data_IF_076380132216
#
_entry.id   IF_076380132216
#
_cell.length_a   1.000
_cell.length_b   1.000
_cell.length_c   1.000
_cell.angle_alpha   90.00
_cell.angle_beta   90.00
_cell.angle_gamma   90.00
#
_symmetry.space_group_name_H-M   'P 1'
#
loop_
_entity.id
_entity.type
_entity.pdbx_description
1 polymer ?
#
# COMPACT_ATOMS: atom_id res chain seq x y z
N UNK A 1 51.18 -46.08 -33.80
CA UNK A 1 51.16 -44.71 -33.38
C UNK A 1 50.38 -43.73 -33.33
N UNK A 2 49.29 -43.28 -33.43
CA UNK A 2 48.58 -41.72 -33.44
C UNK A 2 48.79 -41.17 -34.57
N UNK A 3 47.63 -40.41 -35.11
CA UNK A 3 46.38 -40.26 -34.15
C UNK A 3 45.19 -39.85 -35.44
N UNK A 4 43.95 -40.09 -34.77
CA UNK A 4 42.45 -39.67 -35.34
C UNK A 4 42.26 -38.16 -35.49
N UNK A 5 42.03 -37.21 -36.59
CA UNK A 5 42.09 -35.92 -36.10
C UNK A 5 40.47 -35.69 -36.52
N UNK A 6 39.55 -35.72 -35.51
CA UNK A 6 38.19 -35.60 -35.08
C UNK A 6 37.76 -34.32 -36.03
N UNK A 7 36.93 -33.89 -36.70
CA UNK A 7 35.90 -32.70 -37.29
C UNK A 7 35.18 -32.58 -35.89
N UNK A 8 35.00 -31.44 -34.98
CA UNK A 8 34.25 -30.80 -34.48
C UNK A 8 33.14 -29.63 -35.14
N UNK A 9 31.94 -29.87 -35.46
CA UNK A 9 31.10 -29.11 -35.93
C UNK A 9 30.23 -28.31 -34.78
N UNK A 10 30.27 -26.76 -34.90
CA UNK A 10 30.04 -25.98 -33.90
C UNK A 10 28.62 -25.99 -34.42
N UNK A 11 27.83 -26.57 -33.45
CA UNK A 11 26.19 -26.88 -33.13
C UNK A 11 25.81 -25.21 -32.53
N UNK A 12 25.23 -24.12 -33.88
CA UNK A 12 24.81 -23.20 -33.53
C UNK A 12 23.33 -23.38 -32.32
N UNK A 13 23.40 -23.11 -30.92
CA UNK A 13 22.36 -23.66 -30.66
C UNK A 13 21.47 -22.08 -30.80
N UNK A 14 20.63 -22.01 -31.38
CA UNK A 14 19.01 -21.05 -31.54
C UNK A 14 18.18 -21.26 -30.44
N UNK A 15 18.80 -20.69 -29.05
CA UNK A 15 17.57 -20.36 -28.01
C UNK A 15 16.24 -20.16 -28.50
N UNK A 16 15.19 -20.54 -28.96
CA UNK A 16 13.79 -19.78 -29.27
C UNK A 16 13.72 -18.87 -27.57
N UNK A 17 14.45 -17.41 -27.14
CA UNK A 17 13.51 -17.06 -26.14
C UNK A 17 12.33 -16.77 -25.86
N UNK A 18 12.14 -17.96 -24.81
CA UNK A 18 10.32 -17.58 -25.02
C UNK A 18 10.04 -15.85 -24.86
N UNK A 19 9.90 -15.20 -25.48
CA UNK A 19 9.24 -13.96 -25.28
C UNK A 19 8.36 -13.92 -23.66
N UNK A 20 9.00 -13.07 -22.80
CA UNK A 20 8.16 -13.27 -21.61
C UNK A 20 6.67 -12.23 -22.39
N UNK A 21 6.05 -12.23 -21.81
CA UNK A 21 5.00 -11.50 -22.35
C UNK A 21 4.80 -10.56 -21.18
N UNK A 22 5.22 -9.47 -21.29
CA UNK A 22 5.14 -8.45 -20.60
C UNK A 22 3.77 -8.48 -19.98
N UNK A 23 3.73 -8.22 -19.07
CA UNK A 23 2.02 -8.12 -18.42
C UNK A 23 1.35 -6.41 -18.66
N UNK A 24 0.44 -6.99 -19.45
CA UNK A 24 -0.37 -6.12 -20.35
C UNK A 24 -0.46 -5.44 -19.12
N UNK A 25 -0.35 -3.96 -19.04
CA UNK A 25 -1.18 -2.65 -18.28
C UNK A 25 -2.67 -3.30 -18.00
N UNK A 26 -3.08 -4.38 -16.90
CA UNK A 26 -4.31 -4.20 -16.38
C UNK A 26 -4.39 -3.48 -15.39
N UNK A 27 -5.21 -2.65 -15.86
CA UNK A 27 -5.90 -1.49 -14.63
C UNK A 27 -6.11 -2.07 -13.06
N UNK A 28 -4.75 -2.09 -12.29
CA UNK A 28 -5.48 -2.67 -11.16
C UNK A 28 -4.13 -3.75 -10.15
N UNK A 29 -4.50 -3.32 -8.96
CA UNK A 29 -3.35 -3.86 -7.95
C UNK A 29 -3.85 -4.96 -7.58
N UNK A 30 -2.70 -6.02 -7.95
CA UNK A 30 -3.19 -7.70 -7.39
C UNK A 30 -2.49 -7.67 -6.22
N UNK A 31 -3.40 -8.60 -5.32
CA UNK A 31 -3.04 -8.54 -3.73
C UNK A 31 -3.14 -10.30 -3.47
N UNK A 32 -2.38 -10.95 -2.62
CA UNK A 32 -2.79 -11.88 -1.47
C UNK A 32 -3.32 -12.21 -0.43
N UNK A 33 -4.69 -13.07 -1.05
CA UNK A 33 -5.99 -12.58 0.33
C UNK A 33 -5.54 -14.57 0.26
N UNK A 34 -5.87 -15.16 1.47
CA UNK A 34 -6.33 -16.05 1.76
C UNK A 34 -6.20 -17.07 1.01
N UNK A 35 -5.18 -17.33 0.30
CA UNK A 35 -4.20 -18.48 -0.38
C UNK A 35 -4.40 -18.55 -2.14
N UNK A 36 -4.86 -16.78 -2.33
CA UNK A 36 -4.88 -16.77 -3.56
C UNK A 36 -4.88 -15.41 -3.84
N UNK A 37 -4.88 -14.86 -5.15
CA UNK A 37 -4.56 -13.80 -5.75
C UNK A 37 -5.72 -12.81 -6.11
N UNK A 38 -5.81 -11.88 -5.42
CA UNK A 38 -7.05 -10.92 -5.87
C UNK A 38 -6.50 -10.01 -6.68
N UNK A 39 -7.74 -8.85 -7.51
CA UNK A 39 -7.40 -7.66 -8.33
C UNK A 39 -8.40 -6.69 -7.02
N UNK A 40 -7.62 -5.82 -6.39
CA UNK A 40 -8.09 -4.85 -5.68
C UNK A 40 -8.66 -3.68 -6.17
N UNK A 41 -8.46 -3.75 -7.39
CA UNK A 41 -8.93 -2.53 -8.63
C UNK A 41 -11.20 -2.89 -8.62
N UNK A 42 -11.18 -3.70 -8.34
CA UNK A 42 -12.43 -5.15 -8.67
C UNK A 42 -13.35 -5.18 -7.65
N UNK A 43 -12.39 -5.82 -6.30
CA UNK A 43 -13.49 -5.85 -5.31
C UNK A 43 -11.83 -6.93 -4.28
N UNK A 44 -12.44 -6.07 -3.40
CA UNK A 44 -11.94 -7.47 -2.01
C UNK A 44 -11.90 -8.53 -1.74
N UNK A 45 -13.01 -9.05 -2.17
CA UNK A 45 -13.58 -10.58 -1.84
C UNK A 45 -13.76 -10.64 -0.51
N UNK A 46 -13.71 -9.66 -0.18
CA UNK A 46 -14.08 -9.98 1.76
C UNK A 46 -12.75 -9.31 2.73
N UNK A 47 -11.91 -9.39 2.45
CA UNK A 47 -10.66 -8.37 2.90
C UNK A 47 -11.18 -7.16 3.82
N UNK A 48 -10.89 -6.94 4.43
CA UNK A 48 -10.59 -5.89 5.17
C UNK A 48 -9.71 -4.39 5.53
N UNK A 49 -8.32 -5.71 5.66
CA UNK A 49 -7.05 -4.35 5.35
C UNK A 49 -6.31 -4.73 4.59
N UNK A 50 -5.97 -3.71 3.65
CA UNK A 50 -4.65 -4.52 2.48
C UNK A 50 -3.09 -3.56 2.93
N UNK A 51 -2.12 -4.31 2.97
CA UNK A 51 -0.93 -4.08 3.52
C UNK A 51 -0.17 -3.70 2.04
N UNK A 52 0.46 -2.86 1.67
CA UNK A 52 1.39 -2.38 0.22
C UNK A 52 2.53 -2.73 1.04
N UNK A 53 3.59 -3.97 0.73
CA UNK A 53 4.91 -3.93 1.93
C UNK A 53 5.87 -2.88 0.36
N UNK A 54 5.69 -3.04 -0.57
CA UNK A 54 6.23 -3.12 -1.96
C UNK A 54 4.69 -2.98 -2.94
N UNK A 55 5.07 -2.51 -3.98
CA UNK A 55 4.63 -2.29 -5.41
C UNK A 55 4.19 -3.61 -5.69
N UNK A 56 5.02 -4.79 -5.76
CA UNK A 56 4.65 -6.27 -6.03
C UNK A 56 4.47 -7.30 -4.94
N UNK A 57 3.98 -6.26 -3.69
CA UNK A 57 3.92 -7.21 -2.52
C UNK A 57 2.63 -6.73 -1.58
N UNK A 58 1.47 -6.97 -1.78
CA UNK A 58 0.50 -6.60 -1.45
C UNK A 58 -0.30 -7.70 -0.70
N UNK A 59 -0.73 -7.47 0.51
CA UNK A 59 -0.96 -8.86 1.61
C UNK A 59 -2.28 -7.94 2.14
N UNK A 60 -3.71 -8.94 1.71
CA UNK A 60 -4.95 -8.60 2.62
C UNK A 60 -4.86 -9.59 3.36
N UNK A 61 -6.14 -8.93 4.69
CA UNK A 61 -6.32 -9.62 5.47
C UNK A 61 -7.95 -9.51 5.89
N UNK A 62 -8.79 -10.34 6.59
CA UNK A 62 -9.97 -10.34 7.20
C UNK A 62 -10.51 -9.43 7.96
N UNK A 63 -9.49 -8.82 9.34
CA UNK A 63 -9.72 -7.81 10.06
C UNK A 63 -8.63 -7.14 10.25
N UNK A 64 -9.11 -5.78 10.68
CA UNK A 64 -8.11 -4.59 11.20
C UNK A 64 -6.94 -5.57 12.01
N UNK A 65 -6.93 -6.53 13.27
CA UNK A 65 -6.64 -7.03 14.27
C UNK A 65 -5.85 -7.74 13.64
N UNK A 66 -6.03 -8.44 12.45
CA UNK A 66 -5.04 -9.89 11.28
C UNK A 66 -3.75 -9.03 10.51
N UNK A 67 -4.86 -7.52 9.48
CA UNK A 67 -3.23 -6.50 9.72
C UNK A 67 -2.07 -6.43 10.40
N UNK A 68 -2.66 -5.79 11.93
CA UNK A 68 -1.83 -5.56 12.53
C UNK A 68 -1.12 -6.09 13.22
N UNK A 69 -0.92 -7.42 13.13
CA UNK A 69 -0.69 -8.37 13.57
C UNK A 69 0.76 -8.40 12.56
N UNK A 70 0.08 -8.93 11.23
CA UNK A 70 1.24 -8.69 9.89
C UNK A 70 2.32 -7.72 9.82
N UNK A 71 1.44 -6.67 10.13
CA UNK A 71 2.76 -5.22 10.04
C UNK A 71 3.68 -5.18 11.38
N UNK A 72 3.03 -6.01 12.15
CA UNK A 72 3.59 -6.16 13.52
C UNK A 72 3.31 -5.16 14.33
N UNK A 73 2.29 -4.12 14.21
CA UNK A 73 1.77 -3.08 15.58
C UNK A 73 1.53 -3.70 16.62
N UNK A 74 2.09 -2.68 17.42
CA UNK A 74 2.25 -2.85 18.94
C UNK A 74 1.12 -1.62 19.34
N UNK A 75 0.33 -1.78 20.10
CA UNK A 75 -0.22 -0.48 20.84
C UNK A 75 0.65 -0.26 22.15
N UNK A 76 1.27 -0.91 22.52
CA UNK A 76 1.86 -0.68 23.92
C UNK A 76 3.10 0.18 23.44
N UNK A 77 3.90 0.54 22.54
CA UNK A 77 4.99 1.02 21.82
C UNK A 77 4.58 2.29 20.68
N UNK A 78 3.41 2.38 20.72
CA UNK A 78 2.45 3.35 19.93
C UNK A 78 2.65 4.73 20.86
N UNK A 79 3.46 6.04 20.75
CA UNK A 79 3.73 6.94 21.40
C UNK A 79 2.52 7.98 20.46
N UNK A 80 2.47 7.58 19.95
CA UNK A 80 0.96 8.84 19.38
C UNK A 80 0.15 8.33 20.10
N UNK A 81 -0.63 6.91 20.21
CA UNK A 81 -1.17 6.97 20.78
C UNK A 81 -1.54 6.67 22.20
N UNK A 82 -0.32 6.71 22.93
CA UNK A 82 -0.13 6.64 24.25
C UNK A 82 0.04 8.43 24.71
N UNK A 83 0.52 9.38 23.90
CA UNK A 83 0.40 10.53 24.16
C UNK A 83 -1.37 10.91 24.24
N UNK A 84 -2.16 10.61 23.21
CA UNK A 84 -3.34 10.90 22.97
C UNK A 84 -4.10 10.20 24.38
N UNK A 85 -3.81 9.00 24.87
CA UNK A 85 -4.50 8.69 26.02
C UNK A 85 -3.94 9.22 27.06
N UNK A 86 -3.08 9.81 27.42
CA UNK A 86 -2.76 10.35 28.67
C UNK A 86 -3.10 12.10 28.77
N UNK A 87 -3.40 12.84 27.32
CA UNK A 87 -4.16 13.89 27.52
C UNK A 87 -6.17 13.48 27.80
N UNK A 88 -5.72 13.07 27.82
CA UNK A 88 -7.53 12.01 27.35
C UNK A 88 -8.58 12.71 26.04
N UNK A 89 -7.73 12.16 24.86
CA UNK A 89 -8.02 12.48 23.72
C UNK A 89 -8.69 11.24 23.02
N UNK A 90 -9.35 11.70 22.00
CA UNK A 90 -9.93 10.75 21.05
C UNK A 90 -9.00 10.05 20.80
N UNK A 91 -9.45 8.27 20.55
CA UNK A 91 -9.03 7.17 20.58
C UNK A 91 -8.02 7.15 19.27
N UNK A 92 -6.79 6.87 18.94
CA UNK A 92 -5.90 6.99 17.63
C UNK A 92 -5.91 5.42 17.18
N UNK A 93 -6.54 5.21 15.82
CA UNK A 93 -6.39 4.16 14.72
C UNK A 93 -5.50 3.39 14.71
N UNK A 94 -5.31 2.10 14.51
CA UNK A 94 -4.09 1.50 14.69
C UNK A 94 -3.42 1.32 13.31
N UNK A 95 -2.14 2.23 13.77
CA UNK A 95 -1.33 1.84 12.24
C UNK A 95 0.05 1.74 13.05
N UNK A 96 0.72 0.66 12.10
CA UNK A 96 2.40 0.14 12.61
C UNK A 96 3.10 1.34 12.26
N UNK A 97 4.34 0.65 13.08
CA UNK A 97 5.57 1.72 12.72
C UNK A 97 5.96 1.65 11.31
N UNK A 98 6.71 3.10 10.85
CA UNK A 98 7.00 2.94 9.05
C UNK A 98 5.74 2.90 8.57
N UNK A 99 4.96 2.83 8.71
CA UNK A 99 3.34 2.94 7.85
C UNK A 99 2.57 4.20 7.72
N UNK A 100 1.95 4.69 6.30
CA UNK A 100 0.72 5.07 6.29
C UNK A 100 -0.45 4.37 6.37
N UNK A 101 -1.28 5.01 6.87
CA UNK A 101 -2.29 3.80 7.27
C UNK A 101 -3.76 5.23 6.20
N UNK A 102 -4.66 4.92 5.58
CA UNK A 102 -5.83 5.52 5.42
C UNK A 102 -6.93 4.49 5.46
N UNK A 103 -7.85 4.80 5.72
CA UNK A 103 -9.04 4.31 6.48
C UNK A 103 -10.21 5.06 5.72
N UNK A 104 -11.16 4.19 5.20
CA UNK A 104 -12.32 4.32 4.32
C UNK A 104 -13.55 5.58 5.12
N UNK A 105 -13.58 5.20 6.35
CA UNK A 105 -14.23 6.24 6.97
C UNK A 105 -13.80 7.02 8.11
N UNK A 106 -14.44 8.42 8.93
CA UNK A 106 -13.95 9.34 10.14
C UNK A 106 -13.45 7.86 11.16
N UNK A 107 -12.68 8.75 12.05
CA UNK A 107 -12.12 7.86 13.40
C UNK A 107 -11.98 6.85 12.84
N UNK A 108 -11.08 6.42 11.96
CA UNK A 108 -9.92 5.35 11.70
C UNK A 108 -11.02 4.15 11.47
N UNK A 109 -12.35 4.41 10.93
CA UNK A 109 -13.07 3.08 10.37
C UNK A 109 -13.19 3.06 9.36
N UNK A 110 -13.76 1.60 8.87
CA UNK A 110 -14.24 1.18 8.08
C UNK A 110 -13.05 0.41 7.23
N UNK A 111 -12.65 -0.16 5.50
CA UNK A 111 -11.53 -1.05 5.15
C UNK A 111 -10.35 0.54 5.38
N UNK A 112 -9.50 -0.50 5.21
CA UNK A 112 -8.24 -0.17 6.04
C UNK A 112 -6.54 -0.18 5.10
N UNK A 113 -6.49 1.19 3.97
CA UNK A 113 -5.18 0.33 3.03
C UNK A 113 -3.99 0.98 3.64
N UNK A 114 -2.85 0.47 4.20
CA UNK A 114 -1.69 0.76 4.23
C UNK A 114 -0.54 0.82 3.78
N UNK A 115 0.18 1.48 3.48
CA UNK A 115 1.42 1.43 3.00
C UNK A 115 2.45 1.74 3.57
N UNK A 116 3.89 1.22 3.43
CA UNK A 116 5.51 1.22 3.62
C UNK A 116 6.04 1.56 2.41
N UNK A 117 5.59 1.68 1.29
CA UNK A 117 6.50 2.49 0.50
C UNK A 117 6.43 3.79 0.01
N UNK A 118 7.50 4.27 -0.56
CA UNK A 118 7.76 6.06 -0.77
C UNK A 118 7.37 6.34 -1.91
N UNK A 119 6.42 5.59 -2.67
CA UNK A 119 5.65 5.92 -3.99
C UNK A 119 4.70 6.55 -4.01
N UNK A 120 4.32 6.86 -4.98
CA UNK A 120 2.96 7.47 -5.95
C UNK A 120 2.28 6.66 -6.03
N UNK A 121 0.88 6.29 -5.08
CA UNK A 121 0.03 5.23 -5.29
C UNK A 121 -1.42 5.87 -5.94
N UNK A 122 -1.31 5.14 -6.83
CA UNK A 122 -2.92 5.98 -7.31
C UNK A 122 -4.59 5.00 -6.68
N UNK A 123 -5.06 5.47 -6.28
CA UNK A 123 -6.10 4.72 -5.31
C UNK A 123 -6.84 4.00 -6.10
N UNK A 124 -7.38 4.02 -7.35
CA UNK A 124 -8.06 3.45 -8.19
C UNK A 124 -7.39 1.86 -8.35
N UNK A 125 -6.35 2.17 -8.50
CA UNK A 125 -5.78 0.40 -8.22
C UNK A 125 -5.69 -1.04 -7.16
N UNK A 126 -6.26 0.35 -6.37
CA UNK A 126 -6.43 -0.96 -4.89
C UNK A 126 -8.52 -0.69 -4.79
N UNK A 127 -8.96 -0.18 -5.66
CA UNK A 127 -10.21 0.43 -5.64
C UNK A 127 -10.29 1.20 -4.26
N UNK A 128 -10.37 1.98 -3.77
CA UNK A 128 -10.10 2.98 -3.16
C UNK A 128 -10.17 4.64 -3.34
N UNK A 129 -9.91 4.82 -4.37
CA UNK A 129 -10.16 6.05 -4.90
C UNK A 129 -11.32 7.10 -4.40
N UNK A 130 -11.69 8.12 -4.43
CA UNK A 130 -12.57 8.59 -3.53
C UNK A 130 -13.38 7.88 -2.39
N UNK A 131 -12.29 7.34 -1.37
CA UNK A 131 -13.00 6.53 -0.62
C UNK A 131 -12.51 6.92 0.99
N UNK A 132 -10.77 8.00 0.91
CA UNK A 132 -10.16 7.98 1.84
C UNK A 132 -10.77 9.38 2.98
N UNK A 133 -11.54 8.55 4.21
CA UNK A 133 -12.29 9.87 5.10
C UNK A 133 -11.33 10.24 6.58
N UNK A 134 -10.73 9.37 6.42
CA UNK A 134 -9.56 9.92 7.81
C UNK A 134 -8.10 9.07 7.57
N UNK A 135 -6.91 9.36 7.99
CA UNK A 135 -5.81 8.44 7.64
C UNK A 135 -4.89 9.15 8.98
N UNK A 136 -3.92 8.18 9.27
CA UNK A 136 -2.61 8.21 10.55
C UNK A 136 -1.48 7.77 9.38
N UNK A 137 -0.38 8.49 9.97
CA UNK A 137 1.12 8.33 9.52
C UNK A 137 2.20 8.17 10.82
N UNK A 138 2.34 6.69 10.82
CA UNK A 138 3.09 6.21 11.71
C UNK A 138 4.70 5.90 11.15
N UNK A 139 5.06 6.92 10.18
CA UNK A 139 6.32 6.63 9.78
C UNK A 139 7.45 7.22 10.62
N UNK A 140 8.73 7.78 10.79
CA UNK A 140 10.25 8.12 11.41
C UNK A 140 9.44 9.70 11.04
N UNK A 141 10.10 10.29 12.11
CA UNK A 141 9.91 12.03 12.65
C UNK A 141 10.12 13.13 11.54
N UNK A 142 10.35 12.28 10.44
CA UNK A 142 11.15 13.12 9.42
C UNK A 142 10.16 12.84 7.51
N UNK A 143 8.96 11.52 8.08
CA UNK A 143 8.79 10.64 7.44
C UNK A 143 7.30 11.49 6.73
N UNK A 144 6.91 12.54 6.25
CA UNK A 144 5.45 12.96 5.98
C UNK A 144 5.00 12.22 4.70
N UNK A 145 3.93 11.40 4.96
CA UNK A 145 3.33 11.19 3.57
C UNK A 145 2.27 12.37 2.78
N UNK A 146 1.98 12.35 1.43
CA UNK A 146 1.00 13.67 1.05
C UNK A 146 -0.34 12.44 0.47
N UNK A 147 -1.16 13.17 0.66
CA UNK A 147 -2.78 12.64 -0.11
C UNK A 147 -3.23 13.76 -0.83
N UNK A 148 -3.30 13.41 -2.26
CA UNK A 148 -3.49 14.62 -3.81
C UNK A 148 -4.83 14.15 -4.45
N UNK A 149 -5.58 14.99 -4.80
CA UNK A 149 -7.11 15.18 -5.28
C UNK A 149 -6.95 14.17 -6.96
N UNK A 150 -5.78 14.46 -7.56
CA UNK A 150 -5.41 14.14 -8.67
C UNK A 150 -4.90 13.03 -8.37
N UNK A 151 -4.62 11.92 -9.87
CA UNK A 151 -3.31 10.59 -10.01
C UNK A 151 -2.18 11.20 -9.98
N UNK A 152 -1.45 10.58 -9.26
CA UNK A 152 0.15 10.36 -9.88
C UNK A 152 0.41 11.92 -8.80
N UNK A 153 -0.07 12.00 -7.75
CA UNK A 153 0.12 13.10 -6.79
C UNK A 153 0.20 14.47 -7.72
N UNK A 154 -0.64 14.72 -8.60
CA UNK A 154 -0.48 16.23 -9.67
C UNK A 154 -0.95 17.38 -8.38
N UNK A 155 -0.56 18.15 -8.94
CA UNK A 155 -0.59 19.71 -8.54
C UNK A 155 -1.83 20.34 -9.21
N UNK A 156 -2.67 19.92 -9.96
CA UNK A 156 -3.59 20.26 -10.38
C UNK A 156 -4.93 20.90 -9.89
N UNK A 157 -5.01 19.77 -8.51
CA UNK A 157 -5.85 19.96 -7.34
C UNK A 157 -5.20 20.10 -6.29
N UNK A 158 -5.98 19.81 -4.97
CA UNK A 158 -5.35 19.68 -3.35
C UNK A 158 -4.24 18.48 -3.59
N UNK A 159 -3.23 19.06 -2.87
CA UNK A 159 -1.99 18.07 -1.97
C UNK A 159 -2.20 18.35 -0.56
N UNK A 160 -2.02 17.36 0.04
CA UNK A 160 -2.03 17.88 1.18
C UNK A 160 -0.73 16.97 2.02
N UNK A 161 0.01 17.79 2.90
CA UNK A 161 0.82 17.01 3.89
C UNK A 161 0.09 16.73 5.06
N UNK A 162 0.60 14.56 5.14
CA UNK A 162 0.08 14.36 5.97
C UNK A 162 1.66 13.73 7.24
N UNK A 163 1.25 14.69 8.04
CA UNK A 163 2.34 14.77 9.22
C UNK A 163 3.06 13.71 9.70
N UNK A 164 4.15 13.29 10.10
CA UNK A 164 4.81 12.30 10.24
C UNK A 164 4.34 12.39 11.70
N UNK A 165 4.54 10.77 12.43
CA UNK A 165 2.91 10.55 13.22
C UNK A 165 2.48 11.19 13.97
N UNK A 166 1.70 11.14 12.59
CA UNK A 166 0.44 12.29 12.60
C UNK A 166 -0.90 11.70 12.53
N UNK A 167 -2.45 11.83 12.98
CA UNK A 167 -3.26 11.48 12.97
C UNK A 167 -4.46 12.76 12.50
N UNK A 168 -5.48 12.55 11.74
CA UNK A 168 -6.59 12.90 11.30
C UNK A 168 -8.01 12.31 11.09
N UNK A 169 -8.83 12.38 12.23
CA UNK A 169 -10.17 11.48 12.17
C UNK A 169 -10.87 12.12 11.23
N UNK A 170 -11.07 13.20 10.60
CA UNK A 170 -11.81 13.76 9.52
C UNK A 170 -11.06 15.06 8.49
N UNK A 171 -11.46 13.98 7.00
CA UNK A 171 -10.76 15.06 6.44
C UNK A 171 -11.45 16.23 5.53
N UNK A 172 -13.11 16.37 6.45
CA UNK A 172 -13.42 17.58 6.35
C UNK A 172 -13.92 17.87 4.45
N UNK A 173 -14.04 19.03 4.04
CA UNK A 173 -14.06 19.08 2.70
C UNK A 173 -13.30 18.37 1.62
N UNK A 174 -12.05 17.70 2.21
CA UNK A 174 -11.39 16.72 0.93
C UNK A 174 -12.07 15.53 1.27
N UNK A 175 -12.78 15.16 2.50
CA UNK A 175 -13.56 13.52 2.39
C UNK A 175 -13.91 13.15 1.41
N UNK A 176 -13.71 11.96 0.93
CA UNK A 176 -13.88 10.82 -0.04
C UNK A 176 -13.66 11.62 -1.48
N UNK A 177 -12.00 12.47 -1.63
CA UNK A 177 -11.61 13.33 -2.80
C UNK A 177 -10.49 12.61 -3.13
N UNK A 178 -9.88 12.06 -2.42
CA UNK A 178 -8.48 11.67 -2.87
C UNK A 178 -8.21 10.30 -3.71
N UNK A 179 -7.31 10.59 -4.60
CA UNK A 179 -7.14 9.47 -5.63
C UNK A 179 -5.47 8.98 -6.15
N UNK A 180 -5.06 10.27 -5.00
CA UNK A 180 -3.39 9.04 -5.03
C UNK A 180 -2.77 9.89 -3.63
N UNK A 181 -2.26 8.58 -3.25
CA UNK A 181 -1.51 8.71 -1.84
C UNK A 181 0.49 8.75 -2.36
N UNK A 182 1.14 8.94 -0.93
CA UNK A 182 2.31 9.03 -1.12
C UNK A 182 2.55 8.33 0.46
N UNK A 183 3.95 7.83 0.42
CA UNK A 183 4.80 7.39 1.95
C UNK A 183 3.80 6.62 2.42
#
# INVERSE_FOLDING_TARGET
MTAAIATATLGVLVSTGAAQAQPSAGHGTLAYYQGKTIDLSKDWQGAHTCAVFTADDIRCYSTAAAGEKATGYKRATDTVALNAAEVGAAAVPACARGWLCLYQFKDGEGKRLIFQDEEWNNLDDYGFDNRTSSWRNNQGSSDSGRLAQYKDGSNSGWNIKLDAKGYVSDLGSKDNKASSVHG
#
